data_IF_803580724581
#
_entry.id   IF_803580724581
#
_cell.length_a   1.000
_cell.length_b   1.000
_cell.length_c   1.000
_cell.angle_alpha   90.00
_cell.angle_beta   90.00
_cell.angle_gamma   90.00
#
_symmetry.space_group_name_H-M   'P 1'
#
loop_
_entity.id
_entity.type
_entity.pdbx_description
1 polymer ?
#
# COMPACT_ATOMS: atom_id res chain seq x y z
N UNK A 1 -13.43 -23.41 -29.62
CA UNK A 1 -11.98 -23.36 -30.65
C UNK A 1 -11.57 -22.30 -29.68
N UNK A 2 -9.84 -22.80 -30.09
CA UNK A 2 -8.80 -21.61 -29.83
C UNK A 2 -9.01 -20.31 -30.03
N UNK A 3 -8.54 -19.42 -29.45
CA UNK A 3 -8.74 -18.41 -29.68
C UNK A 3 -7.69 -17.69 -30.59
N UNK A 4 -8.26 -16.47 -31.72
CA UNK A 4 -7.47 -16.36 -32.68
C UNK A 4 -6.74 -14.50 -31.71
N UNK A 5 -5.25 -14.36 -32.26
CA UNK A 5 -4.77 -13.34 -31.58
C UNK A 5 -5.96 -12.04 -32.25
N UNK A 6 -6.24 -11.84 -33.53
CA UNK A 6 -7.16 -11.13 -34.19
C UNK A 6 -8.18 -10.93 -33.19
N UNK A 7 -9.22 -11.64 -32.08
CA UNK A 7 -9.98 -11.93 -31.83
C UNK A 7 -9.45 -11.43 -30.61
N UNK A 8 -8.41 -11.72 -29.77
CA UNK A 8 -8.28 -11.48 -28.62
C UNK A 8 -7.94 -10.01 -28.64
N UNK A 9 -7.23 -9.29 -29.51
CA UNK A 9 -7.13 -7.93 -29.57
C UNK A 9 -8.31 -7.35 -29.93
N UNK A 10 -9.10 -7.66 -30.25
CA UNK A 10 -10.53 -6.90 -30.71
C UNK A 10 -11.03 -6.68 -29.75
N UNK A 11 -11.25 -7.95 -28.52
CA UNK A 11 -11.84 -7.97 -27.07
C UNK A 11 -11.14 -7.21 -26.32
N UNK A 12 -10.05 -7.46 -25.84
CA UNK A 12 -9.09 -7.33 -24.88
C UNK A 12 -7.89 -6.43 -24.71
N UNK A 13 -8.06 -5.83 -25.88
CA UNK A 13 -6.92 -4.56 -26.46
C UNK A 13 -7.29 -3.31 -25.78
N UNK A 14 -5.91 -2.63 -24.92
CA UNK A 14 -6.38 -0.92 -24.78
C UNK A 14 -5.79 -0.60 -25.91
N UNK A 15 -5.99 0.76 -25.79
CA UNK A 15 -5.56 1.59 -26.94
C UNK A 15 -4.11 2.49 -25.95
N UNK A 16 -3.15 2.95 -27.37
CA UNK A 16 -2.07 2.78 -26.65
C UNK A 16 -1.28 3.75 -27.46
N UNK A 17 -0.30 4.32 -27.31
CA UNK A 17 0.98 4.89 -28.56
C UNK A 17 2.22 3.83 -27.64
N UNK A 18 2.97 3.64 -28.94
CA UNK A 18 4.03 3.06 -28.60
C UNK A 18 5.09 4.05 -29.40
N UNK A 19 6.35 4.32 -28.97
CA UNK A 19 7.38 4.08 -29.75
C UNK A 19 7.35 5.89 -31.15
N UNK A 20 6.28 6.25 -30.33
CA UNK A 20 5.07 7.39 -31.21
C UNK A 20 4.38 7.09 -32.04
N UNK A 21 4.14 5.70 -32.29
CA UNK A 21 2.98 5.33 -33.29
C UNK A 21 1.66 5.18 -32.51
N UNK A 22 0.59 5.18 -33.30
CA UNK A 22 -0.91 4.86 -32.58
C UNK A 22 -1.05 2.86 -32.36
N UNK A 23 -1.15 2.47 -31.30
CA UNK A 23 -0.90 1.24 -30.96
C UNK A 23 -1.92 0.47 -30.45
N UNK A 24 -1.95 -0.93 -30.21
CA UNK A 24 -3.17 -1.47 -29.41
C UNK A 24 -2.08 -2.71 -28.40
N UNK A 25 -2.48 -2.65 -26.98
CA UNK A 25 -1.80 -3.22 -26.13
C UNK A 25 -2.88 -4.62 -25.43
N UNK A 26 -2.58 -5.78 -26.01
CA UNK A 26 -2.91 -6.69 -25.31
C UNK A 26 -2.70 -7.28 -23.59
N UNK A 27 -3.13 -7.03 -22.82
CA UNK A 27 -2.48 -7.72 -21.40
C UNK A 27 -2.67 -9.55 -21.31
N UNK A 28 -1.36 -10.17 -21.64
CA UNK A 28 -1.34 -11.83 -21.63
C UNK A 28 -1.34 -12.17 -20.14
N UNK A 29 -2.79 -12.34 -19.47
CA UNK A 29 -2.96 -12.99 -18.32
C UNK A 29 -3.39 -14.47 -18.44
N UNK A 30 -2.51 -14.83 -17.12
CA UNK A 30 -2.86 -16.30 -17.16
C UNK A 30 -4.26 -17.25 -17.78
N UNK A 31 -5.35 -16.25 -17.73
CA UNK A 31 -6.63 -17.26 -18.11
C UNK A 31 -7.29 -16.57 -19.70
N UNK A 32 -6.69 -15.53 -20.18
CA UNK A 32 -6.84 -14.86 -21.53
C UNK A 32 -5.53 -15.78 -22.12
N UNK A 33 -4.28 -16.50 -21.66
CA UNK A 33 -3.23 -17.27 -22.43
C UNK A 33 -4.07 -18.77 -22.60
N UNK A 34 -4.28 -19.20 -21.57
CA UNK A 34 -4.96 -20.89 -21.92
C UNK A 34 -5.96 -20.97 -22.84
N UNK A 35 -6.62 -19.22 -23.34
CA UNK A 35 -7.67 -20.11 -24.36
C UNK A 35 -6.60 -19.97 -25.73
N UNK A 36 -5.48 -19.91 -25.63
CA UNK A 36 -4.86 -19.89 -26.97
C UNK A 36 -4.34 -21.17 -27.05
N UNK A 37 -3.94 -21.67 -28.61
CA UNK A 37 -2.66 -22.93 -28.76
C UNK A 37 -1.53 -22.42 -28.36
N UNK A 38 -0.47 -23.06 -27.53
CA UNK A 38 0.58 -22.44 -27.42
C UNK A 38 1.15 -22.12 -28.59
N UNK A 39 1.47 -23.69 -29.17
CA UNK A 39 2.65 -23.98 -30.58
C UNK A 39 2.43 -22.68 -31.72
N UNK A 40 0.81 -22.14 -31.44
CA UNK A 40 0.93 -21.45 -33.01
C UNK A 40 0.28 -20.24 -32.12
N UNK A 41 0.72 -19.65 -31.02
CA UNK A 41 0.54 -18.46 -30.27
C UNK A 41 2.34 -18.07 -30.74
N UNK A 42 3.21 -19.12 -30.20
CA UNK A 42 4.65 -18.80 -30.15
C UNK A 42 4.81 -18.67 -31.85
N UNK A 43 4.67 -19.67 -32.95
CA UNK A 43 4.76 -19.18 -34.03
C UNK A 43 4.30 -17.90 -34.48
N UNK A 44 3.20 -17.71 -34.28
CA UNK A 44 2.66 -15.94 -34.51
C UNK A 44 3.16 -14.95 -34.12
N UNK A 45 3.87 -14.95 -32.88
CA UNK A 45 4.42 -13.97 -32.36
C UNK A 45 5.90 -13.92 -31.74
N UNK A 46 6.43 -15.08 -33.03
CA UNK A 46 8.11 -15.07 -32.95
C UNK A 46 8.63 -15.79 -31.80
N UNK A 47 7.97 -16.09 -30.73
CA UNK A 47 8.71 -16.77 -29.55
C UNK A 47 7.52 -16.60 -28.39
N UNK A 48 8.55 -17.46 -27.27
CA UNK A 48 7.16 -17.91 -26.25
C UNK A 48 6.49 -16.54 -25.31
N UNK A 49 5.30 -16.71 -24.95
CA UNK A 49 4.23 -15.71 -24.49
C UNK A 49 4.41 -16.22 -22.93
N UNK A 50 4.23 -15.68 -22.04
CA UNK A 50 3.94 -15.86 -20.28
C UNK A 50 3.06 -15.37 -19.61
N UNK A 51 2.44 -15.38 -18.74
CA UNK A 51 1.50 -14.93 -18.32
C UNK A 51 2.02 -13.73 -17.85
N UNK A 52 1.67 -12.68 -17.99
CA UNK A 52 2.12 -10.60 -17.60
C UNK A 52 2.91 -10.26 -18.62
N UNK A 53 2.76 -10.78 -19.86
CA UNK A 53 3.47 -10.16 -20.71
C UNK A 53 2.46 -9.55 -21.30
N UNK A 54 3.27 -8.37 -22.51
CA UNK A 54 1.89 -7.45 -23.54
C UNK A 54 2.24 -7.86 -24.36
N UNK A 55 1.38 -8.18 -25.55
CA UNK A 55 1.21 -7.96 -26.55
C UNK A 55 1.34 -6.62 -27.67
N UNK A 56 2.16 -5.77 -28.32
CA UNK A 56 1.82 -4.39 -28.53
C UNK A 56 1.76 -4.37 -30.22
N UNK A 57 0.67 -3.78 -30.90
CA UNK A 57 0.66 -3.94 -32.70
C UNK A 57 0.26 -2.35 -32.51
N UNK A 58 1.03 -2.06 -33.53
CA UNK A 58 1.02 -0.88 -34.07
C UNK A 58 1.17 -1.00 -35.67
N UNK A 59 0.54 0.28 -36.14
CA UNK A 59 0.93 0.61 -37.78
C UNK A 59 2.10 1.45 -38.13
N UNK A 60 3.28 0.72 -38.64
CA UNK A 60 4.51 1.44 -39.44
C UNK A 60 4.05 1.96 -41.02
N UNK A 61 3.35 3.03 -41.23
CA UNK A 61 3.13 3.43 -42.76
C UNK A 61 1.90 2.16 -43.08
N UNK A 62 2.00 1.47 -44.29
CA UNK A 62 1.68 0.32 -44.69
C UNK A 62 2.21 -1.08 -44.02
N UNK A 63 2.94 -1.04 -43.05
CA UNK A 63 3.45 -2.64 -42.22
C UNK A 63 2.45 -2.67 -41.52
N UNK A 64 2.16 -3.65 -40.61
CA UNK A 64 1.84 -4.23 -39.45
C UNK A 64 2.67 -4.53 -38.64
N UNK A 65 3.39 -4.06 -37.37
CA UNK A 65 4.44 -4.23 -36.24
C UNK A 65 3.54 -4.77 -35.21
N UNK A 66 4.72 -6.26 -34.97
CA UNK A 66 4.38 -6.51 -33.37
C UNK A 66 5.46 -6.77 -32.02
N UNK A 67 5.45 -6.71 -31.07
CA UNK A 67 6.46 -7.00 -30.49
C UNK A 67 5.89 -7.33 -29.14
N UNK A 68 6.22 -8.41 -28.16
CA UNK A 68 6.43 -8.86 -27.02
C UNK A 68 6.43 -7.65 -25.95
N UNK A 69 6.30 -7.27 -24.95
CA UNK A 69 7.07 -6.41 -23.66
C UNK A 69 6.39 -7.54 -22.49
N UNK A 70 8.06 -7.29 -21.94
CA UNK A 70 8.23 -7.88 -20.74
C UNK A 70 7.65 -6.99 -19.62
N UNK A 71 6.89 -6.68 -18.74
CA UNK A 71 6.23 -5.81 -17.97
C UNK A 71 7.16 -5.16 -16.53
N UNK A 72 8.57 -5.59 -17.08
CA UNK A 72 9.05 -5.40 -15.52
C UNK A 72 10.39 -4.66 -16.77
N UNK A 73 10.74 -4.81 -18.10
CA UNK A 73 11.31 -4.01 -19.14
C UNK A 73 10.83 -2.82 -19.47
N UNK A 74 12.08 -1.51 -19.05
CA UNK A 74 11.29 -0.19 -19.34
C UNK A 74 11.27 -0.07 -20.47
N UNK A 75 10.40 0.38 -20.87
CA UNK A 75 9.02 0.67 -22.25
C UNK A 75 8.77 2.16 -22.68
N UNK A 76 8.53 2.25 -23.62
CA UNK A 76 8.00 3.46 -24.15
C UNK A 76 6.57 3.60 -24.71
N UNK A 77 5.53 2.58 -23.75
CA UNK A 77 4.69 2.58 -23.88
C UNK A 77 3.48 3.34 -23.08
N UNK A 78 2.28 4.07 -23.40
CA UNK A 78 1.46 5.60 -23.34
C UNK A 78 0.06 4.39 -23.76
N UNK A 79 -0.85 4.69 -22.42
CA UNK A 79 -1.97 4.16 -22.36
C UNK A 79 -2.93 5.35 -22.49
N UNK A 80 -4.10 5.45 -23.64
CA UNK A 80 -4.73 6.18 -24.22
C UNK A 80 -6.07 5.84 -23.30
N UNK A 81 -6.53 6.86 -22.40
CA UNK A 81 -7.98 6.41 -22.58
C UNK A 81 -8.72 7.91 -23.23
N UNK A 82 -9.87 7.12 -24.19
CA UNK A 82 -10.49 8.59 -24.62
C UNK A 82 -11.66 9.02 -23.45
N UNK A 83 -11.81 10.63 -23.56
CA UNK A 83 -12.67 11.14 -22.88
C UNK A 83 -14.08 11.08 -24.05
N UNK A 84 -15.31 11.99 -23.17
CA UNK A 84 -16.48 11.95 -23.95
C UNK A 84 -16.72 12.93 -24.77
N UNK A 85 -15.77 14.26 -24.53
CA UNK A 85 -15.28 15.45 -25.65
C UNK A 85 -14.91 15.12 -26.79
N UNK A 86 -14.33 13.80 -27.02
CA UNK A 86 -13.39 13.49 -27.65
C UNK A 86 -11.68 13.96 -28.22
N UNK A 87 -11.37 14.26 -26.67
CA UNK A 87 -9.64 14.22 -26.59
C UNK A 87 -10.05 13.39 -25.69
N UNK A 88 -7.89 12.85 -25.78
CA UNK A 88 -7.65 11.60 -24.86
C UNK A 88 -6.35 11.71 -23.57
N UNK A 89 -7.09 11.46 -22.77
CA UNK A 89 -5.86 11.15 -21.67
C UNK A 89 -5.09 10.06 -21.26
N UNK A 90 -3.99 10.61 -21.63
CA UNK A 90 -2.54 10.22 -21.75
C UNK A 90 -2.04 9.69 -20.40
N UNK A 91 -1.95 8.16 -20.26
CA UNK A 91 -1.44 7.41 -18.65
C UNK A 91 0.24 6.66 -19.31
N UNK A 92 1.33 7.25 -19.11
CA UNK A 92 2.85 7.46 -19.27
C UNK A 92 3.06 5.35 -18.69
N UNK A 93 3.27 4.25 -19.46
CA UNK A 93 3.70 3.14 -18.91
C UNK A 93 4.29 2.78 -19.26
N UNK A 94 5.29 3.45 -18.54
CA UNK A 94 6.89 3.07 -19.09
C UNK A 94 7.05 2.26 -17.64
N UNK A 95 6.41 2.06 -16.72
CA UNK A 95 6.64 1.48 -15.94
C UNK A 95 5.04 0.88 -15.51
N UNK A 96 5.03 -0.43 -15.82
CA UNK A 96 3.47 -0.60 -16.40
C UNK A 96 2.99 -0.92 -14.74
N UNK A 97 3.19 -1.25 -13.58
CA UNK A 97 3.23 -1.08 -12.56
C UNK A 97 1.94 -0.40 -12.48
N UNK A 98 2.91 1.23 -12.24
CA UNK A 98 2.19 2.17 -11.64
C UNK A 98 0.89 2.75 -12.75
N UNK A 99 1.20 2.74 -13.82
CA UNK A 99 0.24 2.70 -14.97
C UNK A 99 -1.17 2.19 -14.73
N UNK A 100 -1.15 0.61 -13.92
CA UNK A 100 -2.20 -0.16 -13.71
C UNK A 100 -2.78 0.67 -12.43
N UNK A 101 -2.07 0.99 -11.78
CA UNK A 101 -2.74 1.60 -10.36
C UNK A 101 -3.51 3.08 -10.90
N UNK A 102 -2.69 3.69 -11.19
CA UNK A 102 -3.50 4.62 -11.85
C UNK A 102 -4.73 4.55 -12.70
N UNK A 103 -4.76 3.63 -13.76
CA UNK A 103 -5.66 3.17 -14.40
C UNK A 103 -6.75 2.64 -13.25
N UNK A 104 -6.43 2.18 -12.96
CA UNK A 104 -7.32 1.62 -11.78
C UNK A 104 -7.92 2.74 -11.05
N UNK A 105 -7.57 3.48 -10.99
CA UNK A 105 -8.50 4.92 -9.64
C UNK A 105 -8.58 5.90 -10.82
N UNK A 106 -8.04 6.28 -12.36
CA UNK A 106 -9.69 6.42 -12.76
C UNK A 106 -10.58 5.79 -13.09
N UNK A 107 -10.41 5.21 -12.99
CA UNK A 107 -11.54 3.69 -13.89
C UNK A 107 -13.29 3.94 -12.75
N UNK A 108 -12.34 4.07 -11.41
CA UNK A 108 -13.18 4.44 -10.04
C UNK A 108 -13.81 5.86 -10.12
N UNK A 109 -12.63 6.88 -10.27
CA UNK A 109 -13.01 8.09 -10.27
C UNK A 109 -14.00 8.55 -11.31
N UNK A 110 -13.97 7.45 -12.32
CA UNK A 110 -15.27 7.69 -13.45
C UNK A 110 -16.58 6.88 -13.33
N UNK A 111 -16.43 6.25 -12.62
CA UNK A 111 -17.69 5.27 -11.72
C UNK A 111 -19.10 6.03 -11.39
N UNK A 112 -17.69 7.04 -10.26
CA UNK A 112 -18.61 8.14 -9.71
C UNK A 112 -19.02 9.49 -9.76
N UNK A 113 -17.71 9.92 -10.81
CA UNK A 113 -18.60 10.70 -11.78
C UNK A 113 -20.25 10.63 -12.70
N UNK A 114 -19.88 8.93 -13.52
CA UNK A 114 -21.27 8.68 -13.60
C UNK A 114 -22.29 8.54 -12.87
N UNK A 115 -22.01 8.03 -12.03
CA UNK A 115 -23.31 8.42 -10.76
C UNK A 115 -23.76 9.69 -10.25
N UNK A 116 -22.71 10.36 -10.01
CA UNK A 116 -23.08 11.69 -9.76
C UNK A 116 -23.52 12.59 -10.47
N UNK A 117 -23.47 12.55 -12.09
CA UNK A 117 -24.13 13.09 -12.81
C UNK A 117 -25.45 12.59 -13.82
N UNK A 118 -25.28 11.01 -13.06
CA UNK A 118 -26.83 10.58 -13.44
C UNK A 118 -28.06 11.32 -12.34
N UNK A 119 -27.18 11.65 -10.89
CA UNK A 119 -28.26 11.93 -9.89
C UNK A 119 -28.60 12.76 -10.41
N UNK A 120 -27.78 13.67 -10.71
CA UNK A 120 -27.52 15.38 -10.97
C UNK A 120 -28.95 15.83 -12.67
N UNK A 121 -28.59 14.94 -13.04
CA UNK A 121 -29.46 14.45 -14.20
C UNK A 121 -30.69 14.69 -14.19
N UNK A 122 -31.26 13.79 -13.13
CA UNK A 122 -32.09 13.43 -12.74
C UNK A 122 -32.92 14.48 -12.05
N UNK A 123 -32.34 14.81 -11.01
CA UNK A 123 -32.75 16.68 -10.14
C UNK A 123 -32.73 17.45 -11.20
N UNK A 124 -32.23 17.89 -12.17
CA UNK A 124 -32.70 18.62 -13.85
C UNK A 124 -33.86 18.34 -14.12
N UNK A 125 -34.30 17.21 -14.47
CA UNK A 125 -35.32 16.82 -15.30
C UNK A 125 -36.62 16.88 -13.81
N UNK A 126 -36.46 16.48 -12.98
CA UNK A 126 -37.86 16.55 -11.93
C UNK A 126 -37.88 18.69 -11.66
N UNK A 127 -36.74 19.40 -11.98
CA UNK A 127 -36.60 20.74 -11.90
C UNK A 127 -37.44 21.07 -12.86
N UNK A 128 -36.99 20.82 -14.18
CA UNK A 128 -37.67 20.94 -15.61
C UNK A 128 -39.19 20.47 -15.92
N UNK A 129 -39.57 19.22 -15.24
CA UNK A 129 -40.95 18.95 -15.36
C UNK A 129 -41.76 19.61 -14.22
N UNK A 130 -41.35 20.41 -13.05
CA UNK A 130 -41.98 21.17 -12.00
C UNK A 130 -42.34 22.67 -12.96
N UNK A 131 -41.28 23.13 -13.95
CA UNK A 131 -40.86 24.46 -14.71
C UNK A 131 -42.18 24.15 -15.53
N UNK A 132 -42.43 23.00 -16.52
CA UNK A 132 -43.29 22.49 -17.23
C UNK A 132 -44.75 22.50 -16.84
N UNK A 133 -44.78 22.15 -15.65
CA UNK A 133 -46.06 22.06 -14.69
C UNK A 133 -46.99 23.72 -14.58
N UNK A 134 -45.53 24.90 -14.49
CA UNK A 134 -46.31 26.31 -14.38
C UNK A 134 -46.02 27.06 -15.15
N UNK A 135 -45.21 26.66 -16.10
CA UNK A 135 -44.59 27.49 -17.59
C UNK A 135 -44.15 26.24 -18.83
N UNK A 136 -45.50 26.11 -19.59
CA UNK A 136 -45.29 25.29 -21.09
C UNK A 136 -44.27 25.35 -21.90
N UNK A 137 -43.76 26.52 -22.24
CA UNK A 137 -42.15 26.76 -22.44
C UNK A 137 -41.40 26.70 -21.79
N UNK A 138 -41.26 26.21 -21.09
CA UNK A 138 -39.88 26.27 -19.80
C UNK A 138 -38.83 25.52 -20.83
N UNK A 139 -37.33 26.35 -20.90
CA UNK A 139 -36.32 25.73 -21.79
C UNK A 139 -36.30 24.07 -21.01
N UNK A 140 -35.93 23.67 -21.65
CA UNK A 140 -34.50 22.41 -21.28
C UNK A 140 -33.47 22.29 -20.71
N UNK A 141 -33.16 22.05 -19.48
CA UNK A 141 -32.28 22.27 -18.96
C UNK A 141 -30.73 21.37 -19.30
N UNK A 142 -29.91 21.78 -19.98
CA UNK A 142 -28.55 21.07 -20.48
C UNK A 142 -28.31 20.39 -19.54
N UNK A 143 -28.09 18.83 -19.99
CA UNK A 143 -27.35 17.98 -19.24
C UNK A 143 -26.14 17.91 -19.12
N UNK A 144 -25.85 17.23 -18.17
CA UNK A 144 -24.40 17.08 -17.93
C UNK A 144 -24.01 15.76 -18.29
N UNK A 145 -22.57 15.98 -18.63
CA UNK A 145 -22.10 14.64 -19.20
C UNK A 145 -20.94 14.12 -18.48
N UNK A 146 -20.50 12.83 -18.15
CA UNK A 146 -19.46 11.98 -17.68
C UNK A 146 -17.91 12.01 -18.55
N UNK A 147 -17.03 12.58 -17.74
CA UNK A 147 -15.63 12.95 -18.58
C UNK A 147 -15.24 11.95 -19.33
N UNK A 148 -15.65 10.41 -18.88
CA UNK A 148 -15.16 9.33 -19.59
C UNK A 148 -16.40 8.72 -20.33
N UNK A 149 -16.14 7.74 -21.17
CA UNK A 149 -17.43 7.20 -22.16
C UNK A 149 -17.15 5.93 -20.28
N UNK A 150 -18.85 5.44 -20.30
CA UNK A 150 -19.57 3.86 -19.34
C UNK A 150 -17.94 2.84 -19.43
N UNK A 151 -18.01 2.46 -20.94
CA UNK A 151 -16.91 1.44 -21.36
C UNK A 151 -15.16 1.57 -21.08
N UNK A 152 -15.23 2.95 -20.88
CA UNK A 152 -13.74 3.42 -21.18
C UNK A 152 -12.64 2.80 -20.21
N UNK A 153 -12.92 2.31 -19.43
CA UNK A 153 -11.91 1.49 -18.12
C UNK A 153 -12.49 0.35 -18.64
N UNK A 154 -12.95 -0.66 -19.18
CA UNK A 154 -13.71 -2.04 -19.26
C UNK A 154 -12.50 -2.67 -19.26
N UNK A 155 -11.14 -2.92 -20.29
CA UNK A 155 -10.37 -3.92 -20.20
C UNK A 155 -9.22 -3.37 -19.02
N UNK A 156 -9.60 -2.18 -18.32
CA UNK A 156 -8.24 -2.33 -16.79
C UNK A 156 -8.04 -2.92 -15.78
N UNK A 157 -9.41 -4.36 -15.21
CA UNK A 157 -9.23 -5.41 -14.68
C UNK A 157 -8.37 -6.37 -15.50
N UNK A 158 -7.73 -6.46 -16.91
CA UNK A 158 -7.67 -7.70 -17.51
C UNK A 158 -6.32 -7.51 -17.47
N UNK A 159 -5.75 -5.82 -17.51
CA UNK A 159 -4.43 -5.51 -17.60
C UNK A 159 -3.21 -5.73 -15.75
N UNK A 160 -4.97 -5.44 -14.99
CA UNK A 160 -4.48 -5.46 -13.74
C UNK A 160 -4.05 -6.78 -13.33
N UNK A 161 -4.99 -7.86 -13.92
CA UNK A 161 -4.26 -8.81 -13.70
C UNK A 161 -2.88 -9.24 -13.86
N UNK A 162 -3.12 -9.00 -15.56
CA UNK A 162 -1.44 -8.90 -16.31
C UNK A 162 -0.32 -8.43 -15.74
N UNK A 163 -0.89 -7.48 -14.79
CA UNK A 163 0.48 -6.92 -14.12
C UNK A 163 0.81 -8.22 -12.72
N UNK A 164 -0.23 -8.39 -12.26
CA UNK A 164 -0.05 -9.53 -11.27
C UNK A 164 0.45 -10.87 -11.53
N UNK A 165 0.29 -11.32 -12.34
CA UNK A 165 0.99 -12.71 -12.85
C UNK A 165 2.45 -12.02 -13.27
N UNK A 166 2.77 -10.97 -13.71
CA UNK A 166 4.05 -10.69 -14.03
C UNK A 166 5.19 -10.07 -12.90
N UNK A 167 4.55 -9.58 -11.75
CA UNK A 167 5.06 -10.25 -10.75
C UNK A 167 4.87 -11.22 -9.87
N UNK A 168 3.93 -12.08 -9.96
CA UNK A 168 4.24 -13.23 -9.79
C UNK A 168 5.40 -13.91 -10.52
N UNK A 169 5.62 -14.12 -11.65
CA UNK A 169 6.64 -15.08 -12.47
C UNK A 169 7.90 -13.95 -11.52
N UNK A 170 7.96 -12.94 -11.74
CA UNK A 170 9.14 -11.75 -11.14
C UNK A 170 9.95 -12.54 -9.84
N UNK A 171 8.69 -13.07 -8.87
CA UNK A 171 9.20 -13.73 -7.80
C UNK A 171 9.23 -15.40 -7.74
N UNK A 172 8.89 -15.84 -8.01
CA UNK A 172 8.60 -17.18 -8.90
C UNK A 172 11.02 -17.51 -9.37
N UNK A 173 11.07 -16.64 -10.50
CA UNK A 173 11.86 -16.11 -10.67
C UNK A 173 13.36 -17.11 -10.21
N UNK A 174 14.07 -17.66 -10.24
CA UNK A 174 15.44 -17.89 -9.37
C UNK A 174 16.79 -17.26 -9.61
N UNK A 175 16.69 -16.70 -10.76
CA UNK A 175 17.59 -15.50 -11.36
C UNK A 175 17.25 -13.85 -10.80
N UNK A 176 16.33 -13.83 -10.79
CA UNK A 176 15.62 -12.55 -9.83
C UNK A 176 15.94 -11.80 -9.10
N UNK A 177 17.00 -11.04 -8.71
CA UNK A 177 17.88 -10.59 -7.80
C UNK A 177 16.73 -9.77 -6.28
N UNK A 178 17.38 -9.80 -5.34
CA UNK A 178 17.07 -9.32 -4.59
C UNK A 178 16.51 -8.24 -4.48
N UNK A 179 16.49 -6.87 -4.84
CA UNK A 179 16.04 -5.47 -5.18
C UNK A 179 15.02 -5.87 -6.00
N UNK A 180 14.98 -6.30 -7.08
CA UNK A 180 13.64 -6.60 -7.44
C UNK A 180 12.66 -7.76 -7.47
N UNK A 181 13.05 -8.28 -6.37
CA UNK A 181 11.65 -9.10 -5.64
C UNK A 181 11.36 -8.01 -4.63
N UNK A 182 12.15 -7.58 -3.91
CA UNK A 182 11.23 -6.82 -2.94
C UNK A 182 10.93 -5.64 -3.47
N UNK A 183 10.71 -5.05 -4.81
CA UNK A 183 10.57 -4.02 -5.68
C UNK A 183 8.78 -4.83 -5.48
N UNK A 184 8.76 -6.15 -6.49
CA UNK A 184 7.69 -6.93 -6.83
C UNK A 184 6.35 -6.73 -5.76
N UNK A 185 6.87 -7.25 -4.52
CA UNK A 185 6.35 -6.98 -3.15
C UNK A 185 5.73 -5.77 -2.99
N UNK A 186 6.68 -4.82 -2.72
CA UNK A 186 6.09 -3.29 -2.72
C UNK A 186 4.94 -3.27 -3.96
N UNK A 187 5.18 -3.38 -5.18
CA UNK A 187 3.72 -3.05 -5.67
C UNK A 187 2.78 -3.84 -5.57
N UNK A 188 2.72 -5.33 -5.17
CA UNK A 188 1.39 -6.06 -4.81
C UNK A 188 0.73 -5.04 -3.78
N UNK A 189 1.28 -5.07 -2.76
CA UNK A 189 1.30 -4.16 -1.71
C UNK A 189 0.43 -2.84 -2.14
N UNK A 190 0.69 -2.31 -3.00
CA UNK A 190 0.14 -0.79 -3.65
C UNK A 190 -0.81 -1.13 -4.40
N UNK A 191 -0.86 -2.29 -4.86
CA UNK A 191 -2.44 -2.91 -5.78
C UNK A 191 -3.10 -3.42 -4.82
N UNK A 192 -2.80 -4.05 -3.75
CA UNK A 192 -3.94 -4.58 -2.68
C UNK A 192 -4.64 -3.39 -2.19
N UNK A 193 -3.65 -1.89 -1.80
CA UNK A 193 -4.53 -0.90 -1.06
C UNK A 193 -5.01 -0.57 -2.24
N UNK A 194 -4.85 -0.01 -3.08
CA UNK A 194 -5.42 0.18 -4.28
C UNK A 194 -7.25 -0.11 -4.84
N UNK A 195 -6.61 -1.52 -4.50
CA UNK A 195 -8.39 -2.52 -4.74
C UNK A 195 -8.94 -2.17 -3.15
N UNK A 196 -8.34 -1.76 -2.29
CA UNK A 196 -9.01 -2.29 -0.57
C UNK A 196 -9.73 -0.59 -0.92
N UNK A 197 -9.35 0.41 -0.44
CA UNK A 197 -9.80 1.61 -0.08
C UNK A 197 -10.92 2.24 -1.34
N UNK A 198 -12.04 1.47 -1.17
CA UNK A 198 -13.09 1.82 -2.21
C UNK A 198 -14.18 2.91 -2.42
N UNK A 199 -13.54 4.24 -1.11
CA UNK A 199 -14.04 5.26 -0.61
C UNK A 199 -13.66 6.85 -1.33
N UNK A 200 -14.62 7.20 -1.99
CA UNK A 200 -14.40 8.79 -2.11
C UNK A 200 -13.97 9.55 -1.16
N UNK A 201 -13.28 10.65 -2.02
CA UNK A 201 -12.70 11.98 -1.32
C UNK A 201 -13.65 12.33 0.10
N UNK A 202 -14.76 12.63 0.03
CA UNK A 202 -15.48 13.09 1.11
C UNK A 202 -15.72 11.57 2.10
N UNK A 203 -16.09 10.62 1.85
CA UNK A 203 -16.08 9.32 2.99
C UNK A 203 -15.10 9.16 3.63
N UNK A 204 -13.89 9.35 2.41
CA UNK A 204 -12.16 9.29 3.18
C UNK A 204 -12.00 10.39 4.08
N UNK A 205 -12.36 11.41 4.12
CA UNK A 205 -12.54 12.66 5.16
C UNK A 205 -13.02 12.33 6.16
N UNK A 206 -14.41 11.52 5.93
CA UNK A 206 -15.30 10.93 7.12
C UNK A 206 -14.85 10.28 8.24
N UNK A 207 -13.86 9.15 7.41
CA UNK A 207 -13.12 8.72 8.49
C UNK A 207 -11.80 8.60 9.31
N UNK A 208 -11.30 9.49 8.29
CA UNK A 208 -10.05 10.21 8.65
C UNK A 208 -10.41 10.98 9.90
N UNK A 209 -11.01 12.33 9.78
CA UNK A 209 -11.65 12.85 11.23
C UNK A 209 -12.03 12.03 12.28
N UNK A 210 -13.22 10.75 11.89
CA UNK A 210 -13.34 10.36 13.17
C UNK A 210 -12.33 9.31 13.75
N UNK A 211 -11.11 8.73 12.65
CA UNK A 211 -10.19 8.28 13.43
C UNK A 211 -9.31 9.23 14.40
N UNK A 212 -9.01 10.12 13.81
CA UNK A 212 -8.77 11.62 14.73
C UNK A 212 -9.11 11.88 16.00
N UNK A 213 -10.45 12.25 15.96
CA UNK A 213 -11.16 12.31 17.04
C UNK A 213 -10.71 10.93 18.20
N UNK A 214 -10.92 9.64 17.58
CA UNK A 214 -11.06 8.70 18.48
C UNK A 214 -9.59 8.65 18.77
N UNK A 215 -7.96 9.01 18.14
CA UNK A 215 -6.88 8.84 18.65
C UNK A 215 -6.72 9.90 20.00
N UNK A 216 -7.36 10.96 19.81
CA UNK A 216 -7.19 11.88 20.31
C UNK A 216 -8.35 11.83 22.03
N UNK A 217 -9.17 11.29 22.11
CA UNK A 217 -9.96 10.40 22.78
C UNK A 217 -9.23 9.70 23.46
N UNK A 218 -8.34 8.29 22.58
CA UNK A 218 -7.59 7.66 23.67
C UNK A 218 -6.54 8.38 23.83
N UNK A 219 -5.53 9.55 23.79
CA UNK A 219 -5.45 10.47 24.42
C UNK A 219 -5.29 10.87 25.82
N UNK A 220 -6.10 11.08 25.78
CA UNK A 220 -6.88 11.72 27.16
C UNK A 220 -7.20 10.51 28.06
N UNK A 221 -8.12 9.35 27.85
CA UNK A 221 -8.48 8.54 27.86
C UNK A 221 -8.93 7.44 27.45
N UNK A 222 -7.38 6.18 27.37
CA UNK A 222 -6.87 4.94 26.84
C UNK A 222 -7.89 3.85 26.85
N UNK A 223 -8.81 4.11 28.24
CA UNK A 223 -10.07 3.15 28.49
C UNK A 223 -11.55 3.25 27.98
N UNK A 224 -11.89 4.80 27.18
CA UNK A 224 -12.82 5.13 26.93
C UNK A 224 -13.62 4.63 25.46
N UNK A 225 -14.28 3.82 25.25
CA UNK A 225 -14.92 3.17 24.58
C UNK A 225 -14.94 3.30 22.92
N UNK A 226 -14.81 4.33 22.63
CA UNK A 226 -14.24 4.96 21.39
C UNK A 226 -12.83 5.25 21.20
N UNK A 227 -12.23 5.20 22.19
CA UNK A 227 -10.31 5.58 22.33
C UNK A 227 -10.29 4.56 21.22
N UNK A 228 -9.30 4.85 20.84
CA UNK A 228 -8.56 4.14 19.64
C UNK A 228 -6.67 3.99 20.12
N UNK A 229 -6.05 3.15 20.58
CA UNK A 229 -4.87 2.85 21.31
C UNK A 229 -3.74 3.66 20.88
N UNK A 230 -3.63 5.30 21.38
CA UNK A 230 -2.57 5.66 21.25
C UNK A 230 -1.23 5.27 20.74
N UNK A 231 -0.76 6.20 19.68
CA UNK A 231 0.64 5.93 19.40
C UNK A 231 1.55 5.81 20.62
N UNK A 232 2.36 4.89 20.59
CA UNK A 232 3.59 4.84 21.85
C UNK A 232 4.50 6.23 21.29
N UNK A 233 5.18 6.70 22.29
CA UNK A 233 6.04 7.73 22.27
C UNK A 233 6.98 7.24 21.36
N UNK A 234 8.13 7.79 20.21
CA UNK A 234 8.53 7.76 19.74
C UNK A 234 9.89 7.39 20.86
N UNK A 235 10.62 6.86 20.54
CA UNK A 235 11.99 6.22 21.19
C UNK A 235 12.95 7.13 21.32
N UNK A 236 13.13 8.00 22.18
CA UNK A 236 14.09 9.11 22.48
C UNK A 236 15.47 8.88 22.70
N UNK A 237 15.97 7.41 23.31
CA UNK A 237 17.11 6.76 23.44
C UNK A 237 17.69 7.06 21.64
N UNK A 238 19.43 6.55 21.95
CA UNK A 238 20.57 6.53 21.11
C UNK A 238 20.78 5.29 20.21
N UNK A 239 20.09 4.31 20.80
CA UNK A 239 20.48 2.80 20.30
C UNK A 239 21.69 2.24 20.57
N UNK A 240 22.06 2.53 21.90
CA UNK A 240 23.11 2.04 22.63
C UNK A 240 23.32 0.69 22.48
N UNK A 241 21.90 -0.08 23.62
CA UNK A 241 22.25 -1.34 23.85
C UNK A 241 22.37 -2.23 22.79
N UNK A 242 21.40 -1.85 21.44
CA UNK A 242 21.64 -2.30 19.97
C UNK A 242 22.41 -2.62 19.61
N UNK A 243 23.46 -1.82 19.52
CA UNK A 243 24.60 -1.76 18.78
C UNK A 243 25.74 -2.46 19.08
N UNK A 244 25.62 -2.03 20.29
CA UNK A 244 26.67 -2.83 21.81
C UNK A 244 26.50 -4.26 20.88
N UNK A 245 25.41 -4.80 21.12
CA UNK A 245 24.88 -6.26 20.93
C UNK A 245 24.95 -6.58 19.73
N UNK A 246 24.90 -6.06 18.30
CA UNK A 246 24.88 -6.21 17.41
C UNK A 246 26.68 -6.58 17.24
N UNK A 247 27.11 -5.45 17.69
CA UNK A 247 28.77 -4.93 17.51
C UNK A 247 29.44 -6.45 17.99
N UNK A 248 28.87 -6.82 19.46
CA UNK A 248 29.61 -7.96 19.97
C UNK A 248 29.14 -8.99 19.47
N UNK A 249 28.50 -9.26 18.17
CA UNK A 249 28.14 -10.58 17.66
C UNK A 249 29.18 -11.16 16.54
N UNK A 250 29.71 -12.44 16.92
CA UNK A 250 31.00 -13.03 16.75
C UNK A 250 30.73 -13.42 14.37
N UNK A 251 29.70 -12.29 13.95
CA UNK A 251 28.97 -12.96 12.74
C UNK A 251 29.87 -11.89 12.01
N UNK A 252 30.47 -12.71 10.72
CA UNK A 252 31.23 -11.92 9.68
C UNK A 252 30.29 -10.91 8.48
N UNK A 253 29.19 -11.63 8.76
CA UNK A 253 27.73 -10.96 7.25
C UNK A 253 28.68 -9.76 6.86
N UNK A 254 28.28 -9.71 5.34
CA UNK A 254 28.60 -8.81 4.68
C UNK A 254 28.36 -7.09 4.80
N UNK A 255 27.58 -6.88 6.00
CA UNK A 255 26.86 -5.33 5.54
C UNK A 255 25.92 -5.36 4.79
N UNK A 256 24.89 -4.57 4.72
CA UNK A 256 23.84 -4.65 3.57
C UNK A 256 24.46 -3.97 2.33
N UNK A 257 24.13 -4.31 1.20
CA UNK A 257 25.23 -3.39 -0.38
C UNK A 257 23.82 -2.23 -0.38
N UNK A 258 24.62 -1.53 -0.90
CA UNK A 258 23.30 0.16 -1.12
C UNK A 258 21.99 -0.30 -2.12
N UNK A 259 22.49 -1.33 -2.96
CA UNK A 259 20.84 -1.68 -3.41
C UNK A 259 20.26 -2.47 -2.28
N UNK A 260 20.61 -3.58 -1.65
CA UNK A 260 19.90 -4.45 -0.58
C UNK A 260 18.94 -2.87 0.25
N UNK A 261 19.87 -2.05 1.10
CA UNK A 261 19.66 -1.09 1.83
C UNK A 261 18.48 -0.32 0.98
N UNK A 262 18.57 -0.26 -0.03
CA UNK A 262 17.16 1.06 -0.89
C UNK A 262 16.03 -0.18 -0.95
N UNK A 263 16.46 -1.52 -1.34
CA UNK A 263 15.36 -2.72 -1.15
C UNK A 263 14.22 -2.75 -0.10
N UNK A 264 14.78 -2.32 1.25
CA UNK A 264 14.26 -2.77 2.33
C UNK A 264 13.73 -1.78 2.65
N UNK A 265 14.57 -0.40 2.85
CA UNK A 265 13.60 1.05 2.94
C UNK A 265 12.60 1.73 1.74
N UNK A 266 12.67 1.10 0.89
CA UNK A 266 11.88 1.14 -0.15
C UNK A 266 10.32 0.13 -0.27
N UNK A 267 10.41 -0.88 0.85
CA UNK A 267 9.15 -1.62 1.37
C UNK A 267 8.69 -1.32 2.29
N UNK A 268 7.46 -0.09 2.69
CA UNK A 268 6.78 0.34 3.11
C UNK A 268 5.81 -0.56 3.95
N UNK A 269 5.39 -1.98 4.10
CA UNK A 269 4.97 -3.31 5.23
C UNK A 269 6.53 -3.37 5.69
N UNK A 270 7.58 -3.74 5.33
CA UNK A 270 9.04 -4.28 6.35
C UNK A 270 8.87 -2.67 7.28
N UNK A 271 9.24 -1.92 6.23
CA UNK A 271 10.00 -0.05 7.05
C UNK A 271 8.91 0.27 7.76
N UNK A 272 7.50 0.19 7.63
CA UNK A 272 6.85 1.22 8.28
C UNK A 272 5.72 0.63 8.96
N UNK A 273 5.21 -0.88 8.34
CA UNK A 273 4.23 -1.97 8.98
C UNK A 273 4.86 -2.66 10.10
N UNK A 274 5.81 -3.35 9.92
CA UNK A 274 6.14 -3.97 10.55
C UNK A 274 6.74 -4.12 11.57
N UNK A 275 8.25 -2.87 11.62
CA UNK A 275 8.50 -2.15 13.01
C UNK A 275 8.16 -1.52 13.50
N UNK A 276 6.60 -0.90 12.88
CA UNK A 276 6.32 0.39 13.88
C UNK A 276 5.30 -0.84 14.58
N UNK A 277 5.06 -2.02 14.00
CA UNK A 277 3.85 -3.29 15.41
C UNK A 277 4.98 -3.38 16.36
N UNK A 278 6.75 -3.52 16.30
CA UNK A 278 7.30 -3.97 17.00
C UNK A 278 7.61 -3.00 18.12
N UNK A 279 8.32 -1.78 17.33
CA UNK A 279 9.23 -0.48 18.30
C UNK A 279 9.12 0.52 17.91
N UNK A 280 8.94 1.35 18.25
CA UNK A 280 9.07 3.25 18.19
C UNK A 280 10.40 3.15 17.96
N UNK A 281 11.30 2.78 18.09
CA UNK A 281 12.91 3.11 16.92
C UNK A 281 12.29 3.68 15.90
N UNK A 282 13.04 4.77 15.60
CA UNK A 282 12.56 5.18 14.28
C UNK A 282 13.43 4.26 13.06
N UNK A 283 13.16 3.86 12.48
CA UNK A 283 13.22 2.57 10.90
C UNK A 283 14.81 3.06 10.86
N UNK A 284 15.45 4.35 10.34
CA UNK A 284 16.68 4.47 9.86
C UNK A 284 17.48 4.66 11.73
N UNK A 285 17.19 4.41 12.52
CA UNK A 285 17.59 4.06 13.68
C UNK A 285 17.76 2.68 14.13
N UNK A 286 17.19 1.57 13.53
CA UNK A 286 17.19 0.21 13.73
C UNK A 286 18.60 -0.15 13.03
N UNK A 287 19.16 -1.19 13.70
CA UNK A 287 20.44 -1.57 12.92
C UNK A 287 19.81 -3.17 13.15
N UNK A 288 20.51 -3.12 11.78
CA UNK A 288 20.96 -4.37 10.78
C UNK A 288 21.73 -4.60 9.93
N UNK A 289 21.95 -6.42 9.89
CA UNK A 289 22.97 -6.76 9.27
C UNK A 289 22.33 -8.12 8.01
N UNK A 290 22.73 -8.16 6.82
CA UNK A 290 22.74 -9.29 5.99
C UNK A 290 23.85 -10.57 6.66
N UNK A 291 23.55 -11.79 6.76
CA UNK A 291 23.94 -12.72 7.26
C UNK A 291 24.05 -13.99 6.49
N UNK A 292 25.13 -14.85 6.43
CA UNK A 292 25.10 -16.29 6.17
C UNK A 292 24.59 -16.99 6.54
N UNK A 293 24.54 -18.32 6.17
CA UNK A 293 24.12 -19.08 6.90
C UNK A 293 24.96 -20.04 8.05
N UNK A 294 26.18 -19.63 7.53
CA UNK A 294 26.83 -20.10 9.34
C UNK A 294 27.33 -18.58 10.20
N UNK A 295 26.73 -17.73 9.76
CA UNK A 295 26.10 -16.10 10.84
C UNK A 295 25.16 -16.97 11.58
N UNK A 296 23.92 -17.58 11.09
CA UNK A 296 22.33 -17.59 11.34
C UNK A 296 22.93 -18.61 12.23
N UNK A 297 23.45 -20.02 12.49
CA UNK A 297 24.46 -20.67 13.49
C UNK A 297 24.76 -20.32 14.25
N UNK A 298 25.44 -19.54 13.97
CA UNK A 298 26.26 -18.99 14.97
C UNK A 298 25.42 -18.03 16.49
N UNK A 299 24.48 -17.16 15.46
CA UNK A 299 22.86 -16.48 16.10
C UNK A 299 22.72 -17.05 16.83
N UNK A 300 22.23 -18.38 16.45
CA UNK A 300 21.34 -19.41 17.40
C UNK A 300 22.47 -20.00 18.47
N UNK A 301 23.55 -20.18 18.28
CA UNK A 301 24.52 -20.66 19.49
C UNK A 301 24.71 -19.65 20.23
N UNK A 302 25.03 -18.17 19.79
CA UNK A 302 25.37 -17.34 20.58
C UNK A 302 23.78 -16.76 21.78
N UNK A 303 22.86 -16.27 21.09
CA UNK A 303 21.75 -16.13 21.48
C UNK A 303 20.40 -16.86 21.63
N UNK A 304 20.86 -18.19 21.83
CA UNK A 304 19.50 -19.04 21.46
C UNK A 304 19.22 -19.39 23.09
N UNK A 305 19.91 -19.31 24.03
CA UNK A 305 19.53 -19.23 25.65
C UNK A 305 18.72 -18.05 25.84
N UNK A 306 18.84 -17.12 25.36
CA UNK A 306 18.12 -15.63 25.08
C UNK A 306 17.03 -15.45 24.25
N UNK A 307 16.65 -16.65 23.84
CA UNK A 307 15.05 -16.42 23.13
C UNK A 307 14.12 -15.84 24.06
N UNK A 308 13.30 -15.02 23.34
CA UNK A 308 12.86 -14.42 24.49
C UNK A 308 10.74 -15.06 24.04
N UNK A 309 10.28 -15.46 25.30
CA UNK A 309 9.44 -16.11 25.27
C UNK A 309 8.36 -15.38 25.55
N UNK A 310 8.35 -14.38 26.29
CA UNK A 310 6.76 -13.72 26.61
C UNK A 310 6.35 -12.66 26.01
N UNK A 311 7.25 -12.12 25.33
CA UNK A 311 6.85 -10.62 24.10
C UNK A 311 6.68 -11.25 22.98
N UNK A 312 7.62 -12.29 22.53
CA UNK A 312 7.92 -12.61 20.85
C UNK A 312 6.94 -12.99 20.22
N UNK A 313 5.92 -14.33 21.15
CA UNK A 313 4.84 -15.11 20.16
C UNK A 313 3.70 -14.35 19.87
N UNK A 314 3.61 -12.81 20.68
CA UNK A 314 2.72 -11.60 20.39
C UNK A 314 3.29 -11.06 19.31
N UNK A 315 4.48 -10.78 19.22
CA UNK A 315 5.17 -9.60 18.38
C UNK A 315 4.93 -10.47 16.78
N UNK A 316 5.63 -11.83 17.35
CA UNK A 316 5.81 -12.30 15.67
C UNK A 316 4.34 -12.66 14.65
N UNK A 317 3.15 -12.63 16.19
CA UNK A 317 1.99 -13.23 15.65
C UNK A 317 1.14 -11.66 14.86
N UNK A 318 1.77 -10.67 15.13
CA UNK A 318 1.45 -9.36 14.78
C UNK A 318 2.16 -9.32 13.23
N UNK A 319 2.94 -9.55 13.08
CA UNK A 319 3.85 -9.72 12.29
C UNK A 319 3.18 -10.57 10.81
N UNK A 320 3.10 -12.00 11.37
CA UNK A 320 2.22 -12.53 10.50
C UNK A 320 1.14 -12.23 10.17
N UNK A 321 0.37 -11.33 10.82
CA UNK A 321 -1.20 -11.12 10.29
C UNK A 321 -0.94 -9.91 9.48
N UNK A 322 0.04 -9.13 9.55
CA UNK A 322 0.67 -7.73 8.76
C UNK A 322 1.15 -8.21 7.13
N UNK A 323 2.12 -9.29 8.05
CA UNK A 323 2.32 -10.31 6.28
C UNK A 323 1.36 -10.69 5.35
N UNK A 324 0.99 -11.47 5.83
CA UNK A 324 -0.45 -12.28 5.68
C UNK A 324 -1.52 -11.00 4.80
N UNK A 325 -1.90 -10.27 5.59
CA UNK A 325 -2.55 -9.23 4.20
C UNK A 325 -1.81 -8.58 3.39
N UNK A 326 -0.53 -7.92 3.52
CA UNK A 326 -0.34 -6.94 2.71
C UNK A 326 0.82 -7.82 1.91
N UNK A 327 1.02 -8.88 1.90
CA UNK A 327 2.04 -9.73 1.00
C UNK A 327 1.61 -11.16 1.00
N UNK A 328 0.41 -11.69 0.55
CA UNK A 328 0.12 -12.65 0.26
C UNK A 328 0.96 -13.39 -0.16
N UNK A 329 1.23 -15.26 0.14
CA UNK A 329 2.21 -16.00 0.02
C UNK A 329 3.68 -15.73 0.51
N UNK A 330 3.78 -14.18 0.89
CA UNK A 330 5.86 -14.06 1.43
C UNK A 330 5.89 -15.18 2.77
N UNK A 331 6.89 -15.57 2.26
CA UNK A 331 7.75 -16.54 3.38
C UNK A 331 8.41 -16.10 4.34
N UNK A 332 7.97 -15.69 5.38
CA UNK A 332 8.69 -15.12 6.34
C UNK A 332 8.67 -16.36 7.62
N UNK A 333 9.75 -16.65 8.07
CA UNK A 333 10.73 -17.00 8.99
C UNK A 333 11.29 -16.00 10.75
N UNK A 334 10.61 -16.02 11.65
CA UNK A 334 11.29 -15.13 12.30
C UNK A 334 11.54 -15.87 13.87
N UNK A 335 12.65 -15.48 14.62
CA UNK A 335 12.48 -15.63 16.32
C UNK A 335 13.35 -14.39 16.85
N UNK A 336 12.50 -13.76 17.87
CA UNK A 336 13.15 -13.03 18.84
C UNK A 336 14.29 -12.85 19.46
N UNK A 337 14.78 -12.33 20.24
CA UNK A 337 15.79 -12.81 21.30
C UNK A 337 15.78 -11.13 21.98
N UNK A 338 16.11 -11.77 23.51
CA UNK A 338 16.53 -10.01 24.29
C UNK A 338 17.60 -10.16 25.51
N UNK A 339 18.87 -9.83 25.14
CA UNK A 339 19.87 -9.51 25.54
C UNK A 339 20.53 -8.18 25.82
N UNK A 340 20.54 -8.16 27.28
CA UNK A 340 21.47 -6.52 27.85
C UNK A 340 20.87 -5.29 27.14
N UNK A 341 19.44 -5.27 27.56
CA UNK A 341 18.72 -4.28 27.23
C UNK A 341 18.33 -3.86 25.38
N UNK A 342 18.87 -4.83 24.93
CA UNK A 342 18.34 -5.08 23.47
C UNK A 342 17.61 -6.33 22.79
N UNK A 343 16.84 -5.79 21.39
CA UNK A 343 16.01 -6.95 20.83
C UNK A 343 16.60 -7.19 19.83
N UNK A 344 16.72 -8.93 19.45
CA UNK A 344 17.39 -8.99 18.57
C UNK A 344 16.29 -9.61 17.17
N UNK A 345 15.58 -9.81 16.35
CA UNK A 345 14.81 -9.83 15.63
C UNK A 345 15.83 -10.66 14.16
N UNK A 346 15.70 -12.10 14.43
CA UNK A 346 16.33 -13.00 13.58
C UNK A 346 15.09 -13.20 12.34
N UNK A 347 15.48 -12.99 10.98
CA UNK A 347 14.49 -13.20 9.77
C UNK A 347 15.36 -14.05 9.16
N UNK A 348 14.62 -14.68 8.33
CA UNK A 348 14.69 -15.36 6.78
C UNK A 348 13.60 -15.05 6.48
N UNK A 349 13.42 -14.87 5.04
CA UNK A 349 12.59 -15.06 4.19
C UNK A 349 12.99 -15.44 3.11
N UNK A 350 12.13 -15.11 1.71
CA UNK A 350 12.89 -15.56 0.43
C UNK A 350 13.82 -14.65 -0.25
N UNK A 351 14.12 -13.53 0.49
CA UNK A 351 15.31 -12.68 -0.06
C UNK A 351 16.70 -13.28 0.50
N UNK A 352 16.60 -13.57 2.03
CA UNK A 352 17.94 -14.18 3.03
C UNK A 352 17.65 -14.16 3.97
N UNK A 353 18.73 -14.17 4.91
CA UNK A 353 18.66 -13.98 6.39
C UNK A 353 18.91 -12.94 6.65
N UNK A 354 18.34 -11.93 7.50
CA UNK A 354 18.87 -10.60 7.99
C UNK A 354 18.57 -10.55 9.96
N UNK A 355 19.61 -9.80 10.40
CA UNK A 355 19.33 -9.57 11.80
C UNK A 355 18.86 -7.83 11.54
N UNK A 356 17.98 -7.59 12.65
CA UNK A 356 18.01 -6.64 13.17
C UNK A 356 17.52 -6.40 14.41
N UNK A 357 18.31 -5.41 15.07
CA UNK A 357 17.83 -4.93 16.90
C UNK A 357 17.58 -3.28 16.77
N UNK A 358 17.17 -3.26 18.36
CA UNK A 358 16.43 -2.55 18.89
C UNK A 358 16.42 -2.37 20.12
N UNK A 359 16.53 -1.40 20.73
CA UNK A 359 16.64 -1.08 22.49
C UNK A 359 15.38 -1.48 23.00
N UNK A 360 15.19 -2.47 24.04
CA UNK A 360 14.35 -3.43 24.51
C UNK A 360 13.23 -2.18 24.83
N UNK A 361 13.97 -1.27 25.59
CA UNK A 361 12.82 0.11 26.26
C UNK A 361 11.83 0.94 25.28
N UNK A 362 12.26 0.78 23.46
CA UNK A 362 11.40 0.90 22.21
C UNK A 362 9.99 0.09 22.05
N UNK A 363 10.06 -1.56 22.64
CA UNK A 363 9.16 -1.89 22.68
C UNK A 363 7.59 -1.97 22.59
N UNK A 364 6.76 -1.67 21.56
CA UNK A 364 5.50 -1.71 21.39
C UNK A 364 4.36 -2.95 22.49
N UNK A 365 4.06 -2.17 23.06
CA UNK A 365 3.67 -3.21 24.44
C UNK A 365 2.15 -3.39 23.66
N UNK A 366 1.44 -2.85 23.41
CA UNK A 366 0.06 -3.10 22.70
C UNK A 366 -0.34 -2.09 21.19
N UNK A 367 -0.91 -3.30 20.54
CA UNK A 367 -0.91 -1.91 19.49
C UNK A 367 -2.07 -3.29 18.73
N UNK A 368 -3.38 -2.95 18.81
CA UNK A 368 -4.52 -3.31 17.69
C UNK A 368 -3.94 -3.30 15.93
N UNK A 369 -3.37 -4.28 15.39
CA UNK A 369 -2.82 -4.53 13.67
C UNK A 369 -3.91 -4.17 13.31
N UNK A 370 -5.20 -4.87 13.39
CA UNK A 370 -6.53 -4.54 12.34
C UNK A 370 -6.80 -2.82 12.35
N UNK A 371 -6.92 -2.06 13.31
CA UNK A 371 -7.53 -0.90 13.65
C UNK A 371 -6.66 0.10 13.81
N UNK A 372 -5.07 0.14 13.61
CA UNK A 372 -3.94 0.98 13.31
C UNK A 372 -3.05 0.67 12.22
N UNK A 373 -3.18 -0.59 11.67
CA UNK A 373 -2.09 -0.96 10.15
C UNK A 373 -2.97 -1.38 9.27
N UNK A 374 -3.27 -2.57 9.66
CA UNK A 374 -4.09 -3.16 8.51
C UNK A 374 -5.83 -2.50 8.08
N UNK A 375 -5.70 -1.31 8.63
CA UNK A 375 -7.08 -0.46 8.49
C UNK A 375 -6.93 -0.07 7.41
N UNK A 376 -8.19 -0.84 6.52
CA UNK A 376 -8.63 -0.58 5.29
C UNK A 376 -9.91 -0.43 5.03
N UNK A 377 -10.40 0.46 4.07
CA UNK A 377 -11.75 1.10 4.21
C UNK A 377 -12.52 1.10 3.07
N UNK A 378 -13.62 0.30 3.58
CA UNK A 378 -14.82 0.10 2.54
C UNK A 378 -15.65 0.98 2.90
N UNK A 379 -17.10 1.28 1.74
CA UNK A 379 -18.01 2.47 2.11
C UNK A 379 -18.85 1.36 3.36
N UNK A 380 -18.59 0.46 3.76
CA UNK A 380 -18.83 0.11 5.24
C UNK A 380 -18.47 0.85 6.42
N UNK A 381 -17.31 0.82 6.49
CA UNK A 381 -16.23 1.58 6.80
C UNK A 381 -16.29 3.16 7.28
N UNK A 382 -17.17 3.73 6.44
CA UNK A 382 -17.59 5.44 6.67
C UNK A 382 -18.24 5.32 7.62
N UNK A 383 -17.95 6.55 8.66
CA UNK A 383 -18.51 6.55 10.07
C UNK A 383 -20.06 7.52 9.58
N UNK A 384 -21.57 7.22 10.58
CA UNK A 384 -22.37 8.24 10.11
C UNK A 384 -22.04 9.63 10.64
N UNK A 385 -22.49 10.76 10.15
CA UNK A 385 -22.52 11.84 11.19
C UNK A 385 -22.99 11.82 12.58
N UNK A 386 -23.50 10.91 12.79
CA UNK A 386 -24.25 10.73 14.11
C UNK A 386 -22.92 9.81 15.11
N UNK A 387 -22.58 9.51 14.54
CA UNK A 387 -20.99 8.98 15.27
C UNK A 387 -19.60 9.23 14.78
N UNK A 388 -19.56 10.61 14.27
CA UNK A 388 -18.48 11.87 14.39
C UNK A 388 -18.96 12.66 15.21
N UNK A 389 -19.97 13.11 15.43
CA UNK A 389 -20.89 14.48 16.60
C UNK A 389 -20.59 13.51 17.61
N UNK A 390 -21.31 12.17 17.46
CA UNK A 390 -20.71 11.78 18.92
C UNK A 390 -19.32 11.33 19.29
N UNK A 391 -18.40 10.91 18.57
CA UNK A 391 -16.94 11.41 19.10
C UNK A 391 -16.58 12.61 19.19
N UNK A 392 -16.92 13.74 18.71
CA UNK A 392 -16.44 14.94 18.59
C UNK A 392 -17.13 15.64 20.23
N UNK A 393 -18.53 15.23 20.58
CA UNK A 393 -19.39 15.18 21.63
C UNK A 393 -18.29 14.77 23.01
N UNK A 394 -17.51 13.73 22.92
CA UNK A 394 -17.15 12.79 23.67
C UNK A 394 -15.69 13.17 23.85
N UNK A 395 -14.82 13.62 23.17
CA UNK A 395 -13.76 14.31 23.20
C UNK A 395 -13.79 15.94 23.47
N UNK A 396 -14.75 16.44 23.29
CA UNK A 396 -15.28 17.96 24.23
C UNK A 396 -15.35 17.40 25.61
N UNK A 397 -16.67 16.36 26.00
CA UNK A 397 -16.69 16.32 27.25
C UNK A 397 -15.31 15.84 27.83
N UNK A 398 -14.06 15.01 27.78
CA UNK A 398 -13.16 14.50 27.79
C UNK A 398 -12.75 15.79 28.44
N UNK A 399 -12.10 16.71 27.41
CA UNK A 399 -10.96 18.07 27.75
C UNK A 399 -11.66 18.67 28.55
N UNK A 400 -12.76 19.19 29.05
CA UNK A 400 -13.45 20.02 29.89
C UNK A 400 -13.48 18.85 31.77
N UNK A 401 -13.34 17.50 31.09
CA UNK A 401 -13.51 16.28 32.46
C UNK A 401 -12.38 16.61 33.27
N UNK A 402 -12.45 18.13 34.01
CA UNK A 402 -11.52 18.08 35.45
C UNK A 402 -11.18 17.02 36.08
N UNK A 403 -11.43 15.23 35.93
CA UNK A 403 -11.57 14.72 37.12
C UNK A 403 -10.19 14.15 37.22
N UNK A 404 -9.43 14.21 36.02
CA UNK A 404 -8.13 13.58 36.79
C UNK A 404 -6.97 14.62 37.10
N UNK A 405 -6.44 13.78 38.41
CA UNK A 405 -6.22 14.94 39.43
C UNK A 405 -5.36 16.35 39.20
N UNK A 406 -6.25 17.18 39.22
CA UNK A 406 -5.80 18.71 39.59
C UNK A 406 -4.53 18.98 40.70
N UNK A 407 -3.87 19.01 40.08
CA UNK A 407 -2.60 19.59 41.45
C UNK A 407 -2.53 21.17 41.27
N UNK A 408 -3.53 21.08 42.48
CA UNK A 408 -3.39 22.39 43.44
C UNK A 408 -2.06 22.78 43.90
N UNK A 409 -1.64 22.08 43.72
CA UNK A 409 0.17 22.52 44.61
C UNK A 409 1.40 23.12 43.70
N UNK A 410 0.50 24.41 42.47
CA UNK A 410 1.22 25.15 42.00
C UNK A 410 2.39 26.19 42.60
N UNK A 411 2.50 25.57 44.08
CA UNK A 411 3.58 26.56 45.14
C UNK A 411 4.82 27.08 44.65
N UNK A 412 5.18 25.06 44.39
CA UNK A 412 6.72 25.20 44.10
C UNK A 412 7.52 25.69 42.90
N UNK A 413 6.77 26.56 41.86
CA UNK A 413 7.41 26.80 40.60
C UNK A 413 7.56 28.26 41.06
N UNK A 414 6.67 29.32 41.82
CA UNK A 414 6.68 30.25 42.12
C UNK A 414 8.22 31.13 43.23
N UNK A 415 9.07 30.41 43.81
CA UNK A 415 9.17 30.80 44.94
C UNK A 415 10.87 30.31 44.68
N UNK A 416 11.47 29.55 43.78
CA UNK A 416 12.75 29.28 43.36
C UNK A 416 13.28 30.36 43.03
N UNK A 417 13.09 31.53 42.68
CA UNK A 417 14.00 32.96 42.08
C UNK A 417 14.28 34.04 42.85
N UNK A 418 13.90 33.66 43.72
CA UNK A 418 14.60 34.79 45.57
C UNK A 418 15.53 33.89 45.90
N UNK A 419 16.93 33.60 45.90
CA UNK A 419 17.49 33.17 46.40
C UNK A 419 19.21 33.21 45.90
N UNK A 420 19.56 34.63 45.61
CA UNK A 420 21.20 34.72 44.71
C UNK A 420 21.68 35.37 46.35
N UNK A 421 22.69 34.83 46.92
CA UNK A 421 23.67 35.67 48.04
C UNK A 421 24.42 35.82 47.24
N UNK A 422 24.60 37.71 47.20
CA UNK A 422 25.92 37.86 46.54
C UNK A 422 26.54 38.23 47.88
N UNK A 423 27.89 37.83 47.42
CA UNK A 423 28.81 37.83 47.86
C UNK A 423 29.58 37.04 49.05
#
# INVERSE_FOLDING_TARGET
MPQTIKTAFTQNALRAEFRGHKAQVLPMHAALLAEFDQADLARAVGQTVQPGHLLVGWMDGAERRGMVLNPNAGNDLILVIPTTDGEEDKVPAGNLQRAAIRLFEMGRESLRDHARVAEENAKLRAEHEKALAKDPDAAEPTYLTPRYPADAFARVPGLLTCVQDGLRATLEDPFTDIAAKSQAYAVQYEIGRANANVLTPEQMSKVTEYRALREEIGALQPTHELALTPPAAAYEGDGEAARALLGGLPVRGAGFTAAQMAAIAANPVISREVFGALTTTPVARVNGRMISAQDHDLVLQELGRHEERTWAPEALNRISEILGDRMPGYRFQARLFSKEDADVLLVRDHVGAYLYSWDSASRVAEINVRDRVLSTYTEADVPSDEMIDAARVALQDLRYDNGAEIDFFFADVLEAEEDAPEL
#
